data_IF_204469352909
#
_entry.id   IF_204469352909
#
_cell.length_a   1.000
_cell.length_b   1.000
_cell.length_c   1.000
_cell.angle_alpha   90.00
_cell.angle_beta   90.00
_cell.angle_gamma   90.00
#
_symmetry.space_group_name_H-M   'P 1'
#
loop_
_entity.id
_entity.type
_entity.pdbx_description
1 polymer ?
#
# COMPACT_ATOMS: atom_id res chain seq x y z
N UNK A 1 -8.26 0.58 0.28
CA UNK A 1 -8.71 -0.05 -1.21
C UNK A 1 -9.79 0.76 -1.41
N UNK A 2 -11.20 0.63 -0.73
CA UNK A 2 -12.11 1.55 -1.42
C UNK A 2 -11.87 3.21 -1.60
N UNK A 3 -11.44 3.35 -0.40
CA UNK A 3 -10.69 4.96 -0.68
C UNK A 3 -9.62 5.11 -1.29
N UNK A 4 -9.23 4.40 -1.64
CA UNK A 4 -7.77 5.15 -2.23
C UNK A 4 -8.19 4.23 -3.86
N UNK A 5 -8.47 3.65 -4.12
CA UNK A 5 -8.98 3.56 -5.68
C UNK A 5 -10.03 3.69 -5.95
N UNK A 6 -11.42 4.49 -5.29
CA UNK A 6 -12.76 4.60 -5.88
C UNK A 6 -13.64 4.49 -6.48
N UNK A 7 -13.36 2.25 -6.33
CA UNK A 7 -14.22 1.43 -6.47
C UNK A 7 -15.47 1.24 -5.97
N UNK A 8 -16.92 0.39 -6.57
CA UNK A 8 -17.99 -0.19 -6.06
C UNK A 8 -17.34 -1.45 -5.88
N UNK A 9 -17.13 -2.72 -6.78
CA UNK A 9 -17.09 -3.98 -6.67
C UNK A 9 -15.21 -4.17 -7.89
N UNK A 10 -15.31 -5.19 -7.92
CA UNK A 10 -13.87 -6.06 -8.28
C UNK A 10 -14.44 -7.19 -9.11
N UNK A 11 -13.66 -7.46 -9.71
CA UNK A 11 -14.42 -8.68 -11.20
C UNK A 11 -12.99 -8.82 -11.87
N UNK A 12 -13.25 -10.16 -11.93
CA UNK A 12 -11.93 -11.34 -12.64
C UNK A 12 -12.66 -11.19 -14.87
N UNK A 13 -11.44 -10.69 -15.62
CA UNK A 13 -11.56 -10.97 -16.98
C UNK A 13 -11.75 -12.53 -17.13
N UNK A 14 -12.99 -13.07 -18.01
CA UNK A 14 -13.57 -14.31 -18.74
C UNK A 14 -12.60 -14.64 -19.99
N UNK A 15 -12.46 -15.70 -19.82
CA UNK A 15 -11.41 -15.94 -21.58
C UNK A 15 -12.70 -15.92 -22.35
N UNK A 16 -12.69 -15.31 -23.57
CA UNK A 16 -13.83 -15.19 -24.77
C UNK A 16 -14.74 -16.58 -25.47
N UNK A 17 -13.75 -17.77 -24.99
CA UNK A 17 -13.95 -19.17 -25.23
C UNK A 17 -14.91 -19.73 -24.14
N UNK A 18 -15.32 -19.16 -23.05
CA UNK A 18 -15.35 -20.00 -21.90
C UNK A 18 -16.60 -19.25 -21.60
N UNK A 19 -18.28 -19.46 -21.53
CA UNK A 19 -19.59 -18.77 -20.80
C UNK A 19 -20.31 -20.08 -19.49
N UNK A 20 -19.32 -20.14 -18.50
CA UNK A 20 -19.43 -20.37 -17.11
C UNK A 20 -20.60 -20.07 -16.62
N UNK A 21 -21.75 -21.74 -17.03
CA UNK A 21 -23.08 -21.65 -16.87
C UNK A 21 -23.29 -21.54 -15.53
N UNK A 22 -22.19 -22.04 -14.72
CA UNK A 22 -22.22 -21.96 -12.98
C UNK A 22 -22.38 -20.58 -12.38
N UNK A 23 -21.73 -18.87 -13.12
CA UNK A 23 -21.87 -18.30 -12.14
C UNK A 23 -22.12 -17.11 -13.23
N UNK A 24 -23.80 -17.77 -14.46
CA UNK A 24 -24.02 -16.88 -14.79
C UNK A 24 -24.89 -15.33 -14.02
N UNK A 25 -25.28 -15.71 -13.10
CA UNK A 25 -25.83 -14.22 -11.75
C UNK A 25 -24.49 -13.34 -11.55
N UNK A 26 -23.25 -14.10 -11.64
CA UNK A 26 -22.32 -13.22 -11.12
C UNK A 26 -21.90 -12.52 -12.36
N UNK A 27 -21.99 -13.17 -14.06
CA UNK A 27 -21.35 -12.38 -15.11
C UNK A 27 -22.28 -10.95 -15.69
N UNK A 28 -20.85 -10.07 -15.67
CA UNK A 28 -21.30 -8.78 -16.16
C UNK A 28 -20.55 -8.75 -17.37
N UNK A 29 -21.37 -8.15 -18.24
CA UNK A 29 -20.92 -7.28 -19.59
C UNK A 29 -20.72 -6.17 -19.83
N UNK A 30 -19.45 -5.49 -20.31
CA UNK A 30 -18.83 -4.76 -20.09
C UNK A 30 -18.21 -4.23 -21.34
N UNK A 31 -18.27 -3.72 -22.28
CA UNK A 31 -18.06 -3.15 -24.03
C UNK A 31 -17.84 -4.69 -24.08
N UNK A 32 -18.48 -5.33 -24.21
CA UNK A 32 -18.37 -6.32 -25.04
C UNK A 32 -17.74 -7.73 -24.25
N UNK A 33 -16.69 -7.38 -23.51
CA UNK A 33 -16.40 -8.51 -22.90
C UNK A 33 -17.00 -8.64 -21.35
N UNK A 34 -16.43 -10.08 -21.00
CA UNK A 34 -17.28 -10.61 -20.09
C UNK A 34 -16.47 -10.35 -18.64
N UNK A 35 -16.95 -10.51 -17.31
CA UNK A 35 -16.68 -10.30 -15.76
C UNK A 35 -17.20 -10.91 -15.07
N UNK A 36 -16.46 -11.81 -14.00
CA UNK A 36 -17.06 -12.23 -13.16
C UNK A 36 -17.08 -11.20 -12.21
N UNK A 37 -18.17 -10.89 -11.55
CA UNK A 37 -18.38 -9.76 -9.84
C UNK A 37 -17.91 -10.88 -8.77
N UNK A 38 -17.11 -10.37 -7.63
CA UNK A 38 -16.33 -10.80 -6.75
C UNK A 38 -16.63 -10.33 -5.11
N UNK A 39 -18.81 -10.12 -6.22
CA UNK A 39 -19.90 -10.05 -4.73
C UNK A 39 -19.67 -10.96 -3.86
N UNK A 40 -19.60 -11.86 -4.07
CA UNK A 40 -19.84 -13.17 -3.41
C UNK A 40 -18.68 -14.35 -3.53
N UNK A 41 -17.70 -13.98 -3.35
CA UNK A 41 -16.07 -14.83 -2.96
C UNK A 41 -16.40 -15.92 -2.58
N UNK A 42 -17.38 -16.57 -1.92
CA UNK A 42 -17.63 -17.46 -1.19
C UNK A 42 -18.30 -18.86 -1.47
N UNK A 43 -18.87 -18.24 -3.02
CA UNK A 43 -19.72 -19.40 -4.04
C UNK A 43 -18.34 -20.17 -4.86
N UNK A 44 -17.26 -19.16 -4.65
CA UNK A 44 -16.17 -19.62 -5.47
C UNK A 44 -15.01 -20.56 -4.80
N UNK A 45 -15.11 -20.41 -3.78
CA UNK A 45 -14.18 -21.20 -2.66
C UNK A 45 -14.28 -23.21 -3.75
N UNK A 46 -15.81 -23.34 -3.44
CA UNK A 46 -16.17 -24.57 -3.90
C UNK A 46 -15.15 -24.99 -5.15
N UNK A 47 -15.59 -24.15 -6.28
CA UNK A 47 -15.54 -24.32 -7.54
C UNK A 47 -14.06 -23.68 -8.02
N UNK A 48 -12.99 -23.30 -7.14
CA UNK A 48 -11.68 -22.63 -7.98
C UNK A 48 -11.15 -22.83 -9.00
N UNK A 49 -11.46 -24.49 -8.95
CA UNK A 49 -10.75 -24.90 -10.61
C UNK A 49 -11.28 -24.04 -11.42
N UNK A 50 -12.60 -24.15 -11.58
CA UNK A 50 -13.46 -23.46 -13.04
C UNK A 50 -12.95 -22.33 -12.95
N UNK A 51 -13.29 -21.55 -11.77
CA UNK A 51 -12.51 -20.00 -11.95
C UNK A 51 -11.01 -19.68 -12.74
N UNK A 52 -10.40 -20.83 -12.27
CA UNK A 52 -8.90 -20.91 -12.94
C UNK A 52 -8.58 -20.94 -14.21
N UNK A 53 -9.82 -21.95 -14.84
CA UNK A 53 -10.11 -22.05 -16.09
C UNK A 53 -10.28 -20.89 -17.21
N UNK A 54 -11.74 -20.63 -16.28
CA UNK A 54 -12.63 -19.66 -17.47
C UNK A 54 -11.74 -18.33 -17.11
N UNK A 55 -11.40 -17.74 -16.25
CA UNK A 55 -10.78 -16.39 -15.77
C UNK A 55 -9.69 -16.32 -16.86
N UNK A 56 -9.04 -14.90 -17.36
CA UNK A 56 -7.98 -14.79 -17.67
C UNK A 56 -6.81 -14.17 -16.46
N UNK A 57 -6.09 -15.15 -16.04
CA UNK A 57 -5.55 -14.18 -15.19
C UNK A 57 -4.37 -13.19 -14.97
N UNK A 58 -4.01 -13.32 -16.29
CA UNK A 58 -3.16 -12.22 -16.80
C UNK A 58 -3.77 -10.69 -16.48
N UNK A 59 -4.66 -10.57 -16.96
CA UNK A 59 -5.81 -9.28 -16.86
C UNK A 59 -5.66 -8.99 -15.29
N UNK A 60 -5.18 -9.81 -14.30
CA UNK A 60 -5.20 -9.71 -13.12
C UNK A 60 -6.70 -9.14 -12.51
N UNK A 61 -6.97 -8.41 -11.66
CA UNK A 61 -8.23 -8.14 -10.81
C UNK A 61 -8.10 -6.73 -11.13
N UNK A 62 -9.97 -6.71 -11.63
CA UNK A 62 -10.48 -5.22 -12.28
C UNK A 62 -11.41 -4.66 -11.82
N UNK A 63 -11.30 -3.21 -11.38
CA UNK A 63 -12.08 -2.47 -10.48
C UNK A 63 -13.12 -2.12 -10.96
N UNK A 64 -14.28 -1.46 -10.63
CA UNK A 64 -15.36 -1.25 -11.33
C UNK A 64 -16.12 -0.29 -10.89
N UNK A 65 -16.63 0.89 -11.58
CA UNK A 65 -17.53 1.79 -10.85
C UNK A 65 -18.42 2.28 -11.89
N UNK A 66 -20.13 2.27 -11.45
CA UNK A 66 -20.91 2.69 -12.44
C UNK A 66 -21.01 1.66 -13.69
N UNK A 67 -20.90 0.80 -13.31
CA UNK A 67 -20.59 -0.29 -14.34
C UNK A 67 -19.05 -0.20 -15.50
N UNK A 68 -18.47 0.52 -15.43
CA UNK A 68 -16.90 1.21 -16.05
C UNK A 68 -15.64 0.82 -15.47
N UNK A 69 -14.91 0.57 -15.85
CA UNK A 69 -13.55 -0.18 -15.32
C UNK A 69 -12.71 0.96 -14.79
N UNK A 70 -12.32 1.37 -13.80
CA UNK A 70 -11.48 1.90 -13.18
C UNK A 70 -9.87 1.81 -13.50
N UNK A 71 -9.74 2.66 -14.60
CA UNK A 71 -7.82 2.74 -14.76
C UNK A 71 -7.51 3.02 -13.46
N UNK A 72 -6.59 1.88 -12.73
CA UNK A 72 -5.76 2.13 -11.87
C UNK A 72 -4.40 3.07 -12.38
N UNK A 73 -3.54 3.90 -11.47
CA UNK A 73 -2.53 4.98 -11.40
C UNK A 73 -1.39 3.83 -11.57
N UNK A 74 -0.17 4.15 -11.36
CA UNK A 74 0.86 3.49 -11.58
C UNK A 74 1.01 2.81 -9.70
N UNK A 75 0.60 3.91 -9.01
CA UNK A 75 0.75 3.70 -7.33
C UNK A 75 -0.19 2.90 -7.06
N UNK A 76 -1.35 3.20 -7.66
CA UNK A 76 -2.18 2.52 -6.81
C UNK A 76 -2.24 1.10 -7.48
N UNK A 77 -1.80 0.88 -8.80
CA UNK A 77 -1.46 -0.71 -8.66
C UNK A 77 -0.43 -1.28 -8.27
N UNK A 78 0.75 -0.90 -7.45
CA UNK A 78 1.77 -0.83 -7.05
C UNK A 78 1.14 -1.48 -5.87
N UNK A 79 -0.03 -0.62 -4.82
CA UNK A 79 -0.49 -0.63 -3.81
C UNK A 79 -1.41 -1.93 -3.55
N UNK A 80 -2.30 -2.05 -4.35
CA UNK A 80 -2.71 -3.47 -4.66
C UNK A 80 -2.74 -4.65 -5.07
N UNK A 81 -1.10 -4.63 -5.19
CA UNK A 81 -0.18 -5.92 -5.50
C UNK A 81 0.78 -6.10 -4.35
N UNK A 82 0.79 -5.28 -3.93
CA UNK A 82 1.28 -5.77 -2.22
C UNK A 82 0.20 -6.04 -1.23
N UNK A 83 -0.71 -5.65 -1.34
CA UNK A 83 -1.92 -5.99 -0.40
C UNK A 83 -2.29 -7.24 -1.09
N UNK A 84 -2.82 -7.53 -1.88
CA UNK A 84 -3.26 -8.94 -2.38
C UNK A 84 -1.89 -10.16 -2.58
N UNK A 85 -0.64 -9.67 -2.69
CA UNK A 85 0.29 -10.66 -1.99
C UNK A 85 0.24 -11.15 -0.48
N UNK A 86 0.58 -9.96 -0.03
CA UNK A 86 0.69 -10.23 1.75
C UNK A 86 -0.90 -10.99 2.16
N UNK A 87 -2.05 -10.98 1.47
CA UNK A 87 -3.38 -11.16 1.91
C UNK A 87 -3.21 -12.58 1.63
N UNK A 88 -2.40 -13.13 0.14
CA UNK A 88 -2.26 -14.68 0.10
C UNK A 88 -1.00 -15.29 0.50
N UNK A 89 -0.45 -14.57 0.80
CA UNK A 89 0.75 -15.28 1.83
C UNK A 89 0.74 -15.56 3.51
N UNK A 90 -0.10 -14.50 3.91
CA UNK A 90 0.01 -14.14 5.53
C UNK A 90 -0.69 -15.23 6.23
N UNK A 91 0.45 -15.94 7.08
CA UNK A 91 -0.12 -16.82 8.25
C UNK A 91 -0.49 -16.38 9.59
N UNK A 92 -1.14 -17.30 10.38
CA UNK A 92 -1.25 -17.18 11.80
C UNK A 92 0.20 -16.42 12.50
N UNK A 93 0.67 -15.56 13.13
CA UNK A 93 1.87 -15.26 13.80
C UNK A 93 3.01 -14.69 12.80
N UNK A 94 3.11 -14.56 11.90
CA UNK A 94 3.86 -14.07 10.63
C UNK A 94 4.61 -13.05 10.90
N UNK A 95 5.21 -12.53 10.25
CA UNK A 95 6.22 -11.77 10.66
C UNK A 95 6.26 -10.58 8.97
N UNK A 96 5.83 -9.81 8.74
CA UNK A 96 5.91 -9.37 7.30
C UNK A 96 6.98 -8.17 7.47
N UNK A 97 7.87 -7.97 6.17
CA UNK A 97 9.15 -6.83 6.57
C UNK A 97 8.64 -6.36 5.19
N UNK A 98 8.56 -5.19 4.97
CA UNK A 98 8.61 -4.28 3.84
C UNK A 98 9.33 -3.10 4.03
N UNK A 99 9.96 -3.17 2.67
CA UNK A 99 11.22 -2.21 2.23
C UNK A 99 10.34 -0.61 1.66
N UNK A 100 10.94 0.44 1.91
CA UNK A 100 10.26 1.59 0.86
C UNK A 100 8.68 0.97 0.55
N UNK A 101 7.64 1.59 1.52
CA UNK A 101 6.33 1.31 0.52
C UNK A 101 5.78 2.44 0.47
N UNK A 102 6.55 3.47 0.61
CA UNK A 102 6.05 4.58 -0.29
C UNK A 102 6.71 5.16 -1.25
N UNK A 103 7.54 4.25 -2.54
CA UNK A 103 8.36 4.07 -3.34
C UNK A 103 6.75 4.72 -4.36
N UNK A 104 6.49 5.32 -5.01
CA UNK A 104 5.45 5.72 -5.96
C UNK A 104 4.54 5.78 -5.56
N UNK A 105 4.35 6.01 -4.12
CA UNK A 105 2.63 6.11 -3.37
C UNK A 105 2.54 7.35 -3.18
N UNK A 106 1.43 8.44 -3.64
CA UNK A 106 1.04 9.64 -2.73
C UNK A 106 0.63 9.56 -1.05
N UNK A 107 0.99 10.76 -0.74
CA UNK A 107 0.73 10.67 0.93
C UNK A 107 -0.30 9.89 1.76
N UNK A 108 -1.32 10.32 0.51
CA UNK A 108 -3.21 9.43 0.70
C UNK A 108 -2.94 8.54 0.77
N UNK A 109 -2.29 7.60 -0.20
CA UNK A 109 -2.20 5.84 -0.11
C UNK A 109 -1.84 5.58 0.65
N UNK A 110 -0.34 6.11 1.62
CA UNK A 110 0.46 5.26 2.23
C UNK A 110 -0.21 5.46 3.75
N UNK A 111 -1.02 6.46 4.17
CA UNK A 111 -2.06 6.77 5.52
C UNK A 111 -3.20 5.63 5.16
N UNK A 112 -3.65 5.09 4.11
CA UNK A 112 -4.49 3.86 3.62
C UNK A 112 -3.65 2.75 3.34
N UNK A 113 -2.14 2.84 2.89
CA UNK A 113 -1.49 1.14 2.95
C UNK A 113 -1.45 1.19 4.86
N UNK A 114 -1.54 2.20 5.91
CA UNK A 114 -0.85 1.68 7.19
C UNK A 114 -2.12 0.86 7.84
N UNK A 115 -2.99 1.83 7.58
CA UNK A 115 -4.63 1.31 7.96
C UNK A 115 -5.08 0.05 7.16
N UNK A 116 -4.50 -0.57 6.44
CA UNK A 116 -4.81 -1.68 5.56
C UNK A 116 -3.89 -2.83 6.35
N UNK A 117 -2.72 -2.63 6.34
CA UNK A 117 -1.85 -3.04 6.81
C UNK A 117 -2.16 -3.82 7.89
N UNK A 118 -2.57 -3.00 9.39
CA UNK A 118 -3.03 -3.00 10.31
C UNK A 118 -4.13 -3.95 10.38
N UNK A 119 -5.14 -3.47 9.55
CA UNK A 119 -6.77 -4.43 9.87
C UNK A 119 -6.66 -5.72 9.01
N UNK A 120 -5.41 -5.88 8.06
CA UNK A 120 -4.56 -7.64 7.47
C UNK A 120 -4.20 -7.99 8.98
N UNK A 121 -2.98 -7.28 9.76
CA UNK A 121 -2.13 -8.18 10.62
C UNK A 121 -3.05 -8.76 11.91
N UNK A 122 -4.15 -7.66 12.12
CA UNK A 122 -4.85 -8.01 13.50
C UNK A 122 -5.75 -9.60 13.60
N UNK A 123 -6.33 -10.05 12.68
CA UNK A 123 -6.74 -11.44 12.52
C UNK A 123 -5.84 -12.34 12.66
N UNK A 124 -5.07 -12.74 11.94
CA UNK A 124 -3.52 -13.33 11.83
C UNK A 124 -2.35 -13.54 12.89
N UNK A 125 -3.08 -12.29 13.95
CA UNK A 125 -2.12 -12.28 15.43
C UNK A 125 -0.72 -11.90 14.59
N UNK A 126 -0.28 -11.14 13.54
CA UNK A 126 1.17 -11.05 12.80
C UNK A 126 1.28 -9.49 13.00
N UNK A 127 3.20 -9.18 12.94
CA UNK A 127 3.39 -7.80 12.80
C UNK A 127 3.72 -7.81 11.54
N UNK A 128 4.18 -6.51 11.55
CA UNK A 128 5.28 -5.81 10.19
C UNK A 128 6.13 -4.76 10.52
N UNK A 129 7.51 -5.16 9.97
CA UNK A 129 8.24 -3.87 10.26
C UNK A 129 8.12 -3.17 8.78
N UNK A 130 8.78 -1.99 9.02
CA UNK A 130 8.32 -0.82 7.52
C UNK A 130 9.66 -0.39 7.60
N UNK A 131 10.45 -0.05 6.75
CA UNK A 131 11.45 0.47 6.26
C UNK A 131 11.16 1.79 5.45
N UNK A 132 10.84 3.04 5.85
CA UNK A 132 10.22 3.99 5.20
C UNK A 132 11.49 5.25 5.69
N UNK A 133 11.42 6.09 4.73
CA UNK A 133 11.95 7.86 4.17
C UNK A 133 10.23 8.69 4.91
N UNK A 134 9.34 8.12 4.78
CA UNK A 134 8.10 8.78 5.02
C UNK A 134 7.74 9.25 5.95
N UNK A 135 7.87 10.77 6.09
CA UNK A 135 6.49 11.14 6.86
C UNK A 135 5.25 10.88 7.40
N UNK A 136 4.17 10.55 6.22
CA UNK A 136 3.34 10.12 6.36
C UNK A 136 3.12 8.92 6.98
N UNK A 137 4.02 7.65 6.84
CA UNK A 137 4.23 6.50 7.25
C UNK A 137 3.80 6.60 8.90
N UNK A 138 5.80 7.45 9.21
CA UNK A 138 5.79 7.68 10.71
C UNK A 138 4.58 8.38 11.69
N UNK A 139 4.34 9.07 10.93
CA UNK A 139 2.97 10.25 11.48
C UNK A 139 1.91 8.74 11.85
N UNK A 140 1.56 7.99 10.76
CA UNK A 140 0.45 6.92 11.53
C UNK A 140 1.12 6.03 12.63
N UNK A 141 2.03 5.87 13.15
CA UNK A 141 2.31 4.64 13.90
C UNK A 141 2.64 5.70 15.50
N UNK A 142 2.50 5.00 17.12
CA UNK A 142 2.94 5.61 18.02
C UNK A 142 4.52 5.80 17.91
N UNK A 143 5.14 6.47 18.67
CA UNK A 143 6.56 6.96 18.88
C UNK A 143 6.97 5.55 19.08
N UNK A 144 6.59 5.02 20.12
CA UNK A 144 7.53 3.59 20.96
C UNK A 144 7.60 2.28 19.55
N UNK A 145 6.84 2.65 18.56
CA UNK A 145 7.09 2.00 17.24
C UNK A 145 8.11 2.06 16.11
N UNK A 146 8.52 3.64 16.83
CA UNK A 146 9.57 4.02 15.39
C UNK A 146 10.53 4.01 16.00
N UNK A 147 11.38 3.60 15.11
CA UNK A 147 13.17 3.36 15.36
C UNK A 147 14.31 4.61 14.45
N UNK A 148 14.83 5.58 15.11
CA UNK A 148 15.46 6.16 14.01
C UNK A 148 16.82 5.88 13.58
N UNK A 149 17.30 5.38 12.64
CA UNK A 149 18.86 4.69 12.37
C UNK A 149 19.83 6.05 11.85
N UNK A 150 20.89 6.49 13.09
CA UNK A 150 21.09 7.71 12.39
C UNK A 150 23.16 7.53 12.52
N UNK A 151 23.16 7.60 11.36
CA UNK A 151 24.72 7.77 11.21
C UNK A 151 25.48 8.69 10.70
N UNK A 152 26.30 9.47 11.95
CA UNK A 152 27.40 10.32 11.45
C UNK A 152 28.81 9.98 11.31
N UNK A 153 28.64 8.66 10.82
CA UNK A 153 30.18 8.03 10.50
C UNK A 153 31.19 7.97 11.77
N UNK A 154 30.57 7.67 13.07
CA UNK A 154 31.42 7.11 13.57
C UNK A 154 30.66 5.36 14.29
N UNK A 155 29.51 5.34 13.75
CA UNK A 155 28.66 4.15 13.81
C UNK A 155 27.32 4.22 13.48
N UNK A 156 26.35 3.48 13.38
CA UNK A 156 25.26 3.46 13.37
C UNK A 156 24.79 3.32 14.70
N UNK A 157 23.63 4.24 15.15
CA UNK A 157 22.83 4.49 16.16
C UNK A 157 21.47 4.17 16.11
N UNK A 158 21.17 3.38 17.16
CA UNK A 158 19.34 3.42 17.17
C UNK A 158 18.47 4.43 18.14
N UNK A 159 17.71 5.80 17.75
CA UNK A 159 16.87 6.53 18.40
C UNK A 159 15.58 6.08 18.44
N UNK A 160 15.01 6.48 19.69
CA UNK A 160 13.89 6.92 19.86
C UNK A 160 13.14 8.09 19.36
N UNK A 161 11.96 8.50 18.75
CA UNK A 161 11.84 10.10 18.59
C UNK A 161 11.40 10.48 20.21
N UNK A 162 11.89 11.50 20.81
CA UNK A 162 11.24 12.38 22.19
C UNK A 162 10.24 12.65 21.76
N UNK A 163 8.79 12.53 20.99
CA UNK A 163 7.66 12.84 21.16
C UNK A 163 6.73 11.60 20.60
N UNK A 164 5.51 12.32 20.78
CA UNK A 164 4.53 11.24 19.72
C UNK A 164 4.77 11.38 18.47
N UNK A 165 4.64 10.38 17.69
CA UNK A 165 4.80 10.60 16.29
C UNK A 165 3.61 10.59 15.74
N UNK A 166 2.29 9.71 16.42
CA UNK A 166 1.09 9.45 15.96
C UNK A 166 0.49 10.92 16.02
N UNK A 167 -0.23 11.22 14.85
CA UNK A 167 -1.00 12.70 14.49
C UNK A 167 -0.23 13.35 14.48
N UNK A 168 1.42 13.81 15.02
CA UNK A 168 2.26 14.36 14.96
C UNK A 168 2.19 15.34 14.04
N UNK A 169 3.19 16.44 14.39
CA UNK A 169 3.56 17.58 13.56
C UNK A 169 4.49 17.06 12.82
N UNK A 170 3.59 17.43 11.24
CA UNK A 170 4.75 16.91 10.15
C UNK A 170 6.18 17.63 10.53
N UNK A 171 6.03 19.10 9.94
CA UNK A 171 7.30 19.85 10.90
C UNK A 171 8.29 19.10 12.03
N UNK A 172 7.78 18.49 12.71
CA UNK A 172 8.54 18.10 14.02
C UNK A 172 9.30 16.89 13.62
N UNK A 173 8.16 15.84 12.96
CA UNK A 173 8.86 14.79 12.90
C UNK A 173 9.84 14.87 11.73
N UNK A 174 10.24 15.52 10.31
CA UNK A 174 10.63 16.00 9.91
C UNK A 174 12.18 17.04 10.19
N UNK A 175 12.11 17.40 10.84
CA UNK A 175 13.15 17.79 11.75
C UNK A 175 13.70 16.70 12.40
N UNK A 176 13.21 15.79 13.01
CA UNK A 176 14.29 14.96 13.81
C UNK A 176 14.65 13.55 13.32
N UNK A 177 13.53 13.37 12.63
CA UNK A 177 13.32 11.42 12.26
C UNK A 177 14.11 12.17 10.87
N UNK A 178 13.90 12.96 10.14
CA UNK A 178 14.44 12.82 8.60
C UNK A 178 15.88 14.41 8.84
N UNK A 179 15.92 15.38 9.82
CA UNK A 179 16.69 16.25 9.98
C UNK A 179 18.21 15.85 9.49
N UNK A 180 18.63 16.29 8.31
CA UNK A 180 20.11 15.90 8.17
C UNK A 180 20.55 17.10 8.12
N UNK A 181 21.29 17.38 9.73
CA UNK A 181 22.25 18.24 9.65
C UNK A 181 23.69 18.38 8.96
N UNK A 182 24.04 17.14 8.25
CA UNK A 182 25.27 17.17 7.53
C UNK A 182 25.27 17.43 6.17
N UNK A 183 23.94 17.84 5.55
CA UNK A 183 23.53 18.96 4.20
C UNK A 183 24.08 20.16 4.14
N UNK A 184 25.31 21.09 3.95
CA UNK A 184 24.76 22.11 3.69
C UNK A 184 23.93 22.47 2.43
N UNK A 185 23.25 23.47 3.33
CA UNK A 185 22.06 24.31 2.27
C UNK A 185 22.51 24.91 1.06
N UNK A 186 21.66 24.95 0.16
CA UNK A 186 22.08 26.05 -0.40
C UNK A 186 21.80 27.68 0.18
N UNK A 187 21.11 27.98 0.49
CA UNK A 187 20.73 28.86 1.33
C UNK A 187 21.62 29.26 2.70
N UNK A 188 22.58 28.40 3.02
CA UNK A 188 23.34 28.53 3.83
C UNK A 188 24.84 28.71 3.31
N UNK A 189 24.86 28.27 2.10
CA UNK A 189 26.15 28.66 1.47
C UNK A 189 25.76 30.30 0.79
N UNK A 190 24.66 30.58 0.50
CA UNK A 190 24.53 31.97 0.27
C UNK A 190 24.31 32.68 1.14
N UNK A 191 24.32 32.82 2.67
CA UNK A 191 24.85 33.23 3.51
C UNK A 191 25.72 33.43 3.81
N UNK A 192 26.25 32.62 3.52
CA UNK A 192 28.07 32.74 4.16
C UNK A 192 28.73 33.38 2.98
N UNK A 193 28.56 33.21 1.60
CA UNK A 193 28.79 34.21 0.50
C UNK A 193 28.32 35.93 0.53
N UNK A 194 26.83 35.90 1.22
CA UNK A 194 26.42 37.80 1.38
C UNK A 194 27.26 37.64 3.04
N UNK A 195 27.92 37.04 3.56
CA UNK A 195 28.33 37.66 4.83
C UNK A 195 30.17 37.81 4.83
N UNK A 196 30.58 37.58 3.68
CA UNK A 196 31.80 37.85 3.08
C UNK A 196 32.11 39.09 2.16
N UNK A 197 31.16 40.03 1.88
CA UNK A 197 30.99 40.99 1.63
C UNK A 197 30.87 42.24 2.76
#
# INVERSE_FOLDING_TARGET
>A
LKSAIDYEQCALKLKPSEHPTFFSHQAISINGEQFFSAEDISTWIPNIYLLREACSLNDGVIFLKNNQIVPLSSGQRLFAYIVINVVASIKDNSLIVIDEPELFLHPTLEIEFVGLLKKILKPFRSKAILATHSLSITREVPSKCVHIFHDEGEGLEILPPPFETFGGNVQRISSYVFGDKSISKPFDEWLEMQLQD
#
